data_IF_537370844826
#
_entry.id   IF_537370844826
#
_cell.length_a   1.000
_cell.length_b   1.000
_cell.length_c   1.000
_cell.angle_alpha   90.00
_cell.angle_beta   90.00
_cell.angle_gamma   90.00
#
_symmetry.space_group_name_H-M   'P 1'
#
loop_
_entity.id
_entity.type
_entity.pdbx_description
1 polymer ?
#
# COMPACT_ATOMS: atom_id res chain seq x y z
N UNK A 1 4.85 15.92 23.34
CA UNK A 1 5.77 14.38 23.06
C UNK A 1 4.52 13.71 22.38
N UNK A 2 3.59 13.50 23.04
CA UNK A 2 2.53 12.59 22.30
C UNK A 2 2.15 12.83 20.80
N UNK A 3 1.97 13.77 20.62
CA UNK A 3 1.26 14.58 18.74
C UNK A 3 2.16 13.53 17.75
N UNK A 4 3.53 13.79 18.09
CA UNK A 4 4.19 13.16 16.76
C UNK A 4 4.18 11.31 17.24
N UNK A 5 4.71 10.75 18.31
CA UNK A 5 3.77 9.50 17.90
C UNK A 5 2.84 8.86 17.76
N UNK A 6 1.93 9.94 18.31
CA UNK A 6 0.58 10.01 17.30
C UNK A 6 -0.06 9.79 15.45
N UNK A 7 1.02 10.72 15.16
CA UNK A 7 1.02 11.28 13.77
C UNK A 7 2.08 10.27 13.09
N UNK A 8 3.17 9.61 13.93
CA UNK A 8 4.19 8.16 13.70
C UNK A 8 3.31 7.31 13.22
N UNK A 9 2.69 6.90 14.34
CA UNK A 9 1.66 5.44 14.33
C UNK A 9 0.18 5.65 12.98
N UNK A 10 -0.14 6.65 13.15
CA UNK A 10 -1.04 6.74 12.27
C UNK A 10 -0.54 7.00 10.61
N UNK A 11 0.67 7.14 10.54
CA UNK A 11 1.56 7.10 8.96
C UNK A 11 1.75 5.75 9.00
N UNK A 12 2.13 5.18 9.92
CA UNK A 12 2.51 3.57 9.81
C UNK A 12 1.17 2.66 9.75
N UNK A 13 0.52 3.04 10.19
CA UNK A 13 -1.28 1.94 10.20
C UNK A 13 -1.74 2.31 8.99
N UNK A 14 -2.73 3.45 8.74
CA UNK A 14 -3.43 3.93 7.61
C UNK A 14 -1.90 3.08 6.24
N UNK A 15 -0.93 3.77 6.06
CA UNK A 15 -0.63 3.71 5.08
C UNK A 15 -0.29 2.02 4.98
N UNK A 16 0.05 1.24 6.29
CA UNK A 16 0.11 -0.58 6.26
C UNK A 16 -0.98 -0.78 5.78
N UNK A 17 -1.98 -0.64 5.94
CA UNK A 17 -3.40 -1.15 5.68
C UNK A 17 -3.88 -0.70 4.23
N UNK A 18 -3.51 0.50 3.78
CA UNK A 18 -3.88 0.64 2.66
C UNK A 18 -2.92 -0.23 1.76
N UNK A 19 -1.69 0.14 2.13
CA UNK A 19 -0.86 -0.46 1.45
C UNK A 19 -0.83 -2.05 1.24
N UNK A 20 -1.61 -2.49 1.96
CA UNK A 20 -1.92 -4.06 2.41
C UNK A 20 -2.99 -4.37 1.53
N UNK A 21 -4.31 -3.56 1.91
CA UNK A 21 -5.54 -4.07 0.90
C UNK A 21 -5.19 -3.64 -0.58
N UNK A 22 -4.19 -2.63 -0.54
CA UNK A 22 -4.19 -2.08 -2.27
C UNK A 22 -3.43 -2.90 -3.07
N UNK A 23 -1.53 -3.21 -1.99
CA UNK A 23 -1.03 -4.25 -2.66
C UNK A 23 -1.19 -5.59 -2.23
N UNK A 24 -2.22 -5.78 -1.39
CA UNK A 24 -3.19 -7.57 -1.37
C UNK A 24 -3.90 -7.86 -2.78
N UNK A 25 -4.63 -7.01 -2.91
CA UNK A 25 -5.21 -6.62 -4.35
C UNK A 25 -4.80 -6.17 -5.45
N UNK A 26 -3.51 -5.62 -5.47
CA UNK A 26 -2.61 -4.96 -6.67
C UNK A 26 -1.50 -6.03 -7.01
N UNK A 27 -1.18 -6.47 -5.96
CA UNK A 27 -0.24 -7.76 -6.20
C UNK A 27 -0.80 -8.85 -6.30
N UNK A 28 -1.99 -9.51 -6.02
CA UNK A 28 -3.14 -10.59 -6.89
C UNK A 28 -2.87 -10.44 -8.18
N UNK A 29 -3.29 -8.67 -8.06
CA UNK A 29 -3.65 -8.65 -10.02
C UNK A 29 -2.45 -8.84 -10.96
N UNK A 30 -1.36 -8.15 -10.34
CA UNK A 30 0.14 -8.28 -11.02
C UNK A 30 0.93 -9.71 -11.36
N UNK A 31 0.44 -10.98 -10.32
CA UNK A 31 0.91 -11.68 -10.08
C UNK A 31 0.21 -13.34 -10.93
N UNK A 32 -0.53 -12.89 -12.07
CA UNK A 32 -1.13 -13.96 -12.58
C UNK A 32 -1.01 -14.08 -14.47
N UNK A 33 -0.21 -14.88 -14.87
CA UNK A 33 0.03 -15.88 -15.17
C UNK A 33 1.30 -16.45 -15.55
N UNK A 34 2.08 -16.93 -15.32
CA UNK A 34 3.32 -17.80 -15.20
C UNK A 34 3.15 -18.93 -14.45
N UNK A 35 2.70 -20.27 -15.07
CA UNK A 35 2.90 -21.72 -14.18
C UNK A 35 4.53 -22.16 -14.50
N UNK A 36 5.20 -21.81 -13.77
CA UNK A 36 6.37 -22.30 -13.51
C UNK A 36 6.26 -23.63 -12.48
N UNK A 37 6.49 -25.15 -13.37
CA UNK A 37 6.89 -26.12 -12.32
C UNK A 37 7.64 -25.97 -11.19
N UNK A 38 7.32 -26.33 -9.86
CA UNK A 38 8.43 -26.52 -8.44
C UNK A 38 9.56 -27.21 -8.98
N UNK A 39 10.26 -25.93 -9.36
CA UNK A 39 11.80 -26.31 -9.11
C UNK A 39 11.95 -26.27 -7.63
N UNK A 40 12.88 -27.52 -7.16
CA UNK A 40 13.35 -27.84 -5.73
C UNK A 40 14.01 -26.60 -4.77
N UNK A 41 13.38 -26.42 -3.96
CA UNK A 41 14.27 -25.06 -3.26
C UNK A 41 15.62 -25.47 -2.95
N UNK A 42 16.88 -25.42 -3.95
CA UNK A 42 18.00 -25.30 -3.57
C UNK A 42 18.31 -24.30 -2.26
N UNK A 43 18.99 -24.39 -1.13
CA UNK A 43 19.28 -24.21 -0.52
C UNK A 43 20.04 -22.89 -0.57
N UNK A 44 19.80 -21.44 -0.60
CA UNK A 44 19.72 -20.19 -0.95
C UNK A 44 20.95 -19.86 0.07
N UNK A 45 22.32 -20.25 -0.12
CA UNK A 45 23.53 -19.96 -0.08
C UNK A 45 23.99 -18.41 0.21
N UNK A 46 24.05 -17.52 0.66
CA UNK A 46 24.50 -16.52 1.19
C UNK A 46 24.57 -15.28 -0.35
N UNK A 47 23.14 -15.11 -0.69
CA UNK A 47 22.86 -14.45 -2.13
C UNK A 47 23.67 -12.92 -1.78
N UNK A 48 24.88 -12.90 -3.37
CA UNK A 48 25.95 -11.91 -3.24
C UNK A 48 24.97 -10.10 -3.31
N UNK A 49 25.69 -9.66 -2.40
CA UNK A 49 24.89 -7.94 -2.93
C UNK A 49 25.00 -7.71 -3.66
N UNK A 50 26.26 -7.98 -4.77
CA UNK A 50 26.68 -7.74 -6.14
C UNK A 50 25.22 -7.58 -6.76
N UNK A 51 24.01 -8.36 -6.52
CA UNK A 51 23.04 -8.78 -7.75
C UNK A 51 22.11 -7.74 -7.48
N UNK A 52 22.18 -6.95 -6.68
CA UNK A 52 21.07 -5.88 -6.19
C UNK A 52 20.49 -5.36 -7.64
N UNK A 53 19.05 -4.88 -7.73
CA UNK A 53 18.74 -4.38 -8.69
C UNK A 53 18.48 -2.63 -7.79
N UNK A 54 18.85 -1.32 -8.55
CA UNK A 54 19.10 -0.44 -8.46
C UNK A 54 17.65 0.13 -8.79
N UNK A 55 16.66 0.58 -8.07
CA UNK A 55 15.63 1.09 -9.28
C UNK A 55 15.49 2.65 -8.24
N UNK A 56 15.52 3.78 -9.02
CA UNK A 56 14.48 5.33 -8.34
C UNK A 56 13.54 5.52 -9.01
N UNK A 57 12.86 5.79 -7.84
CA UNK A 57 11.13 6.30 -8.32
C UNK A 57 10.99 7.56 -7.45
N UNK A 58 10.27 8.14 -8.31
CA UNK A 58 9.41 9.75 -7.77
C UNK A 58 8.13 9.49 -7.50
N UNK A 59 7.58 10.11 -5.96
CA UNK A 59 6.43 9.58 -6.18
C UNK A 59 5.67 11.39 -5.37
N UNK A 60 4.38 11.56 -5.59
CA UNK A 60 4.01 12.83 -5.64
C UNK A 60 2.61 12.18 -4.61
N UNK A 61 2.32 12.60 -3.96
CA UNK A 61 0.62 12.62 -3.19
C UNK A 61 0.13 14.02 -2.82
N UNK A 62 -0.69 14.25 -3.72
CA UNK A 62 -1.52 15.90 -2.97
C UNK A 62 -2.61 15.24 -2.00
N UNK A 63 -2.38 15.94 -0.58
CA UNK A 63 -3.02 15.94 0.31
C UNK A 63 -3.80 17.27 0.44
N UNK A 64 -4.57 17.18 1.67
CA UNK A 64 -5.16 18.77 2.24
C UNK A 64 -4.37 19.75 2.04
N UNK A 65 -4.45 20.71 1.39
CA UNK A 65 -3.59 22.01 1.00
C UNK A 65 -2.63 22.09 0.75
N UNK A 66 -2.13 21.08 0.27
CA UNK A 66 -0.87 21.00 0.19
C UNK A 66 -0.20 19.46 -1.05
N UNK A 67 1.12 19.15 -1.25
CA UNK A 67 1.61 17.89 -1.80
C UNK A 67 2.97 17.29 -1.33
N UNK A 68 2.80 15.91 -0.70
CA UNK A 68 4.24 15.57 -0.78
C UNK A 68 4.41 15.02 -1.95
N UNK A 69 5.97 14.95 -2.23
CA UNK A 69 6.80 14.52 -3.23
C UNK A 69 7.89 13.67 -2.54
N UNK A 70 8.10 12.52 -3.04
CA UNK A 70 9.15 11.72 -2.61
C UNK A 70 10.02 11.26 -3.52
N UNK A 71 11.24 11.50 -3.81
CA UNK A 71 12.54 10.99 -4.55
C UNK A 71 12.76 9.45 -3.59
N UNK A 72 13.07 8.52 -4.19
CA UNK A 72 13.55 6.98 -3.19
C UNK A 72 14.50 6.33 -4.29
N UNK A 73 15.85 6.23 -3.76
CA UNK A 73 16.66 4.86 -4.52
C UNK A 73 16.61 4.04 -3.41
N UNK A 74 16.23 2.76 -3.87
CA UNK A 74 15.95 1.34 -3.85
C UNK A 74 16.90 0.87 -4.37
N UNK A 75 17.60 -0.66 -3.12
CA UNK A 75 18.43 -1.32 -3.50
C UNK A 75 17.17 -2.96 -3.58
N UNK A 76 17.37 -3.74 -3.75
CA UNK A 76 16.42 -4.60 -3.56
C UNK A 76 16.66 -5.94 -4.50
N UNK A 77 17.12 -7.08 -3.30
CA UNK A 77 17.33 -8.55 -3.41
C UNK A 77 16.07 -9.31 -2.67
N UNK A 78 15.90 -10.41 -2.90
CA UNK A 78 14.40 -11.12 -2.40
C UNK A 78 14.24 -11.37 -0.79
N UNK A 79 15.58 -11.24 -0.30
CA UNK A 79 15.97 -11.05 1.38
C UNK A 79 16.26 -9.87 1.74
N UNK A 80 17.19 -8.51 0.81
CA UNK A 80 17.62 -7.57 1.74
C UNK A 80 16.86 -6.09 1.16
N UNK A 81 16.52 -5.47 1.61
CA UNK A 81 15.96 -4.01 0.65
C UNK A 81 16.44 -3.24 1.49
N UNK A 82 17.14 -1.90 0.89
CA UNK A 82 17.57 -0.76 1.23
C UNK A 82 16.54 0.21 0.75
N UNK A 83 16.13 1.46 1.04
CA UNK A 83 15.44 2.53 0.69
C UNK A 83 15.86 4.09 1.09
N UNK A 84 16.32 4.44 0.29
CA UNK A 84 16.97 5.86 0.89
C UNK A 84 15.89 6.62 0.47
N UNK A 85 15.32 7.54 0.68
CA UNK A 85 14.24 8.80 0.47
C UNK A 85 14.60 10.06 0.83
N UNK A 86 14.13 10.71 0.36
CA UNK A 86 13.80 12.15 0.62
C UNK A 86 12.54 12.71 0.35
N UNK A 87 11.88 12.98 1.39
CA UNK A 87 10.04 13.20 1.28
C UNK A 87 10.22 15.07 1.52
N UNK A 88 9.93 15.96 0.58
CA UNK A 88 9.12 17.12 0.45
C UNK A 88 7.94 17.31 0.81
N UNK A 89 7.24 18.36 1.72
CA UNK A 89 6.44 18.31 1.42
C UNK A 89 6.06 20.15 1.40
N UNK A 90 5.02 20.47 -0.19
CA UNK A 90 5.06 21.55 -0.71
C UNK A 90 3.54 21.92 -0.26
N UNK A 91 3.05 23.49 -0.22
CA UNK A 91 1.71 23.89 0.16
C UNK A 91 1.44 23.88 1.82
N UNK A 92 0.44 24.55 2.08
CA UNK A 92 -0.15 24.58 3.22
C UNK A 92 0.45 24.60 4.41
N UNK A 93 -0.38 24.58 5.84
CA UNK A 93 0.08 24.70 6.85
C UNK A 93 1.09 23.80 7.43
N UNK A 94 1.01 22.60 6.39
CA UNK A 94 2.30 21.47 6.37
C UNK A 94 3.20 21.54 5.70
N UNK A 95 3.22 22.47 4.69
CA UNK A 95 4.49 23.25 4.43
C UNK A 95 5.77 23.93 5.13
N UNK A 96 4.53 24.70 5.78
CA UNK A 96 5.66 25.36 7.01
C UNK A 96 5.53 24.87 8.25
N UNK A 97 5.05 24.16 8.98
CA UNK A 97 5.29 22.89 9.87
C UNK A 97 6.97 22.36 9.63
N UNK A 98 6.87 21.61 8.08
CA UNK A 98 7.73 20.88 7.55
C UNK A 98 9.30 21.78 7.45
N UNK A 99 8.93 23.22 7.25
CA UNK A 99 9.89 24.16 7.35
C UNK A 99 10.47 24.08 8.50
N UNK A 100 9.57 24.71 9.36
CA UNK A 100 10.45 24.76 10.63
C UNK A 100 10.40 23.49 11.33
N UNK A 101 10.07 22.48 11.44
CA UNK A 101 10.76 21.15 11.57
C UNK A 101 12.17 20.48 11.06
N UNK A 102 12.60 21.77 10.42
CA UNK A 102 14.36 21.60 9.57
C UNK A 102 14.36 20.90 8.25
N UNK A 103 12.93 21.41 7.63
CA UNK A 103 12.91 20.42 6.23
C UNK A 103 12.89 19.51 6.05
N UNK A 104 12.70 19.48 4.50
CA UNK A 104 12.26 17.70 3.95
C UNK A 104 13.51 16.62 4.72
N UNK A 105 12.63 15.52 5.09
CA UNK A 105 13.70 14.67 5.79
C UNK A 105 14.00 13.37 4.84
N UNK A 106 15.18 13.29 4.89
CA UNK A 106 15.60 12.14 4.50
C UNK A 106 15.93 10.95 5.08
N UNK A 107 15.75 10.12 5.29
CA UNK A 107 15.16 8.83 5.60
C UNK A 107 16.12 7.70 4.89
N UNK A 108 16.48 6.45 5.75
CA UNK A 108 16.65 5.56 5.38
C UNK A 108 16.08 4.15 5.85
N UNK A 109 15.94 3.17 5.05
CA UNK A 109 15.16 1.91 5.86
C UNK A 109 15.98 0.83 5.15
N UNK A 110 16.45 0.04 5.89
CA UNK A 110 17.03 -1.22 5.83
C UNK A 110 16.26 -2.17 6.44
N UNK A 111 16.35 -3.22 5.26
CA UNK A 111 15.21 -4.85 6.22
C UNK A 111 16.17 -5.92 5.45
N UNK A 112 16.25 -6.23 6.39
CA UNK A 112 17.20 -7.79 6.86
C UNK A 112 16.67 -9.24 6.46
N UNK A 113 15.79 -9.81 5.72
CA UNK A 113 14.98 -11.28 6.33
C UNK A 113 15.54 -11.71 6.61
N UNK A 114 17.17 -12.04 6.04
CA UNK A 114 18.28 -13.01 6.46
C UNK A 114 17.88 -13.08 7.99
N UNK A 115 18.32 -11.55 8.86
CA UNK A 115 18.72 -11.43 10.07
C UNK A 115 17.71 -11.00 10.83
N UNK A 116 16.05 -11.46 10.44
CA UNK A 116 15.14 -11.07 11.12
C UNK A 116 15.27 -9.18 11.40
N UNK A 117 15.49 -8.38 10.38
CA UNK A 117 15.37 -6.77 11.13
C UNK A 117 15.14 -5.99 10.29
N UNK A 118 14.35 -4.94 10.49
CA UNK A 118 14.38 -3.78 10.06
C UNK A 118 15.41 -2.77 10.87
N UNK A 119 15.73 -1.37 9.92
CA UNK A 119 16.59 -0.56 10.47
C UNK A 119 15.98 0.97 9.66
N UNK A 120 15.84 1.56 10.95
CA UNK A 120 15.25 3.32 10.30
C UNK A 120 16.60 3.97 10.76
N UNK A 121 17.09 4.93 9.68
CA UNK A 121 17.69 5.53 9.81
C UNK A 121 17.87 6.77 10.19
N UNK A 122 18.45 8.01 10.65
CA UNK A 122 18.37 9.52 10.61
C UNK A 122 19.55 9.47 10.28
N UNK A 123 19.66 9.84 9.12
CA UNK A 123 20.89 10.42 8.51
C UNK A 123 21.78 11.77 8.95
N UNK A 124 20.46 12.92 9.31
CA UNK A 124 21.15 14.00 9.62
C UNK A 124 21.95 13.96 11.24
N UNK A 125 21.14 12.72 12.16
CA UNK A 125 22.21 12.59 12.88
C UNK A 125 22.85 11.20 13.29
N UNK A 126 22.87 10.57 12.65
CA UNK A 126 23.53 9.77 12.21
C UNK A 126 22.99 8.62 13.72
N UNK A 127 22.09 8.28 13.66
CA UNK A 127 21.34 7.32 14.73
C UNK A 127 20.24 6.41 13.94
N UNK A 128 20.48 5.73 14.59
CA UNK A 128 19.07 4.12 13.89
C UNK A 128 18.73 3.96 15.05
N UNK A 129 16.96 3.29 14.79
CA UNK A 129 16.08 2.70 15.39
C UNK A 129 16.37 0.98 15.07
N UNK A 130 16.43 -0.12 15.40
CA UNK A 130 16.20 -1.59 15.03
C UNK A 130 14.85 -2.14 15.59
N UNK A 131 14.50 -2.74 14.62
CA UNK A 131 12.76 -3.39 14.51
C UNK A 131 13.25 -5.32 14.45
N UNK A 132 12.68 -5.51 15.24
CA UNK A 132 12.78 -7.18 15.28
C UNK A 132 11.38 -6.96 14.43
N UNK A 133 11.22 -8.45 13.30
CA UNK A 133 10.60 -8.55 12.09
C UNK A 133 9.53 -9.38 12.52
N UNK A 134 9.49 -10.29 13.66
CA UNK A 134 9.02 -11.05 14.45
C UNK A 134 8.68 -10.63 15.61
N UNK A 135 8.95 -9.85 16.30
CA UNK A 135 8.42 -8.90 17.56
C UNK A 135 6.60 -8.51 16.70
N UNK A 136 6.66 -8.02 15.34
CA UNK A 136 5.06 -7.76 14.81
C UNK A 136 4.32 -9.09 14.84
N UNK A 137 4.94 -10.32 14.64
CA UNK A 137 3.72 -11.70 14.84
C UNK A 137 3.42 -11.54 16.40
N UNK A 138 3.96 -11.09 17.33
CA UNK A 138 4.03 -11.31 18.63
C UNK A 138 2.59 -10.36 18.99
N UNK A 139 2.61 -9.27 18.76
CA UNK A 139 1.88 -7.95 18.36
C UNK A 139 0.53 -8.08 18.22
N UNK A 140 0.52 -8.77 17.04
CA UNK A 140 -0.65 -9.26 16.25
C UNK A 140 -1.39 -10.55 17.30
N UNK A 141 -0.61 -11.46 17.43
CA UNK A 141 -0.93 -12.64 17.93
C UNK A 141 -2.20 -12.40 19.38
N UNK A 142 -1.62 -11.15 20.11
CA UNK A 142 -1.98 -10.70 21.02
C UNK A 142 -3.23 -10.31 20.63
N UNK A 143 -3.22 -9.21 19.49
CA UNK A 143 -4.59 -8.47 18.83
C UNK A 143 -5.73 -9.30 18.60
N UNK A 144 -4.84 -10.52 17.89
CA UNK A 144 -5.95 -11.81 17.26
C UNK A 144 -6.80 -12.23 18.87
N UNK A 145 -6.06 -12.77 19.55
CA UNK A 145 -6.26 -13.49 21.09
C UNK A 145 -7.64 -12.49 22.04
N UNK A 146 -6.88 -10.85 21.89
CA UNK A 146 -7.97 -9.93 22.64
C UNK A 146 -8.85 -9.82 21.96
N UNK A 147 -9.57 -10.38 21.10
CA UNK A 147 -10.69 -9.89 19.90
C UNK A 147 -10.97 -8.57 19.54
N UNK A 148 -9.91 -8.20 19.70
CA UNK A 148 -10.01 -6.24 19.41
C UNK A 148 -10.34 -6.06 17.85
N UNK A 149 -10.66 -6.87 17.26
CA UNK A 149 -10.93 -6.65 15.64
C UNK A 149 -12.63 -6.06 16.00
N UNK A 150 -13.07 -4.65 15.24
CA UNK A 150 -14.04 -4.27 14.97
C UNK A 150 -14.80 -4.89 14.90
N UNK A 151 -16.19 -5.21 15.46
CA UNK A 151 -17.17 -5.79 15.44
C UNK A 151 -17.96 -5.92 14.12
N UNK A 152 -17.97 -4.56 13.31
CA UNK A 152 -19.16 -4.63 12.67
C UNK A 152 -18.61 -5.32 11.31
N UNK A 153 -19.91 -6.52 11.26
CA UNK A 153 -19.82 -7.16 10.01
C UNK A 153 -20.13 -6.46 9.04
N UNK A 154 -19.32 -6.55 7.35
CA UNK A 154 -19.34 -6.14 6.56
C UNK A 154 -19.83 -7.17 5.76
N UNK A 155 -20.61 -7.07 4.10
CA UNK A 155 -20.85 -8.01 3.27
C UNK A 155 -20.15 -7.21 1.72
N UNK A 156 -19.47 -7.76 1.61
CA UNK A 156 -19.05 -7.32 -0.06
C UNK A 156 -20.20 -7.43 -1.08
N UNK A 157 -21.03 -6.53 -1.61
CA UNK A 157 -22.65 -7.00 -2.30
C UNK A 157 -22.18 -7.26 -4.50
N UNK A 158 -21.59 -5.67 -4.27
CA UNK A 158 -21.05 -5.47 -5.58
C UNK A 158 -19.45 -5.02 -5.80
N UNK A 159 -19.07 -5.56 -6.94
CA UNK A 159 -18.04 -5.22 -7.67
C UNK A 159 -17.59 -5.07 -8.82
N UNK A 160 -17.01 -4.02 -9.75
CA UNK A 160 -16.71 -3.90 -10.96
C UNK A 160 -15.33 -3.54 -10.90
N UNK A 161 -15.13 -4.43 -12.35
CA UNK A 161 -13.51 -3.54 -12.23
C UNK A 161 -13.15 -4.16 -14.11
N UNK A 162 -12.70 -2.47 -14.61
CA UNK A 162 -12.81 -2.35 -15.99
C UNK A 162 -11.32 -2.19 -16.38
N UNK A 163 -10.31 -2.57 -17.56
CA UNK A 163 -9.69 -2.38 -18.23
C UNK A 163 -9.57 -1.60 -19.71
N UNK A 164 -9.16 -0.44 -19.71
CA UNK A 164 -9.39 0.88 -21.25
C UNK A 164 -8.42 0.83 -21.68
N UNK A 165 -7.44 0.16 -22.90
CA UNK A 165 -6.54 0.55 -23.63
C UNK A 165 -6.89 2.06 -24.45
N UNK A 166 -5.92 2.72 -24.00
CA UNK A 166 -6.48 4.39 -24.72
C UNK A 166 -5.92 4.31 -25.97
N UNK A 167 -4.42 3.89 -26.54
CA UNK A 167 -3.90 4.25 -27.66
C UNK A 167 -2.93 5.55 -27.46
N UNK A 168 -3.11 5.76 -26.27
CA UNK A 168 -1.94 7.02 -26.30
C UNK A 168 -0.44 6.28 -26.46
N UNK A 169 0.39 6.70 -26.38
CA UNK A 169 2.20 6.51 -26.41
C UNK A 169 2.58 7.84 -25.87
N UNK A 170 3.48 7.65 -25.51
CA UNK A 170 4.36 9.04 -25.23
C UNK A 170 6.25 7.84 -24.48
N UNK A 171 7.17 8.97 -24.20
CA UNK A 171 8.51 8.58 -23.92
C UNK A 171 8.55 8.78 -22.64
N UNK A 172 8.86 7.84 -21.71
CA UNK A 172 8.95 8.46 -20.00
C UNK A 172 10.33 7.73 -19.78
N UNK A 173 11.26 9.07 -19.54
CA UNK A 173 12.37 8.81 -18.37
C UNK A 173 13.23 7.16 -19.99
N UNK A 174 13.55 7.40 -21.52
CA UNK A 174 13.76 6.54 -22.27
C UNK A 174 12.54 5.18 -22.66
N UNK A 175 11.70 4.96 -21.88
CA UNK A 175 10.93 3.59 -22.22
C UNK A 175 9.72 4.46 -23.35
N UNK A 176 9.35 3.38 -24.25
CA UNK A 176 8.51 4.07 -25.59
C UNK A 176 7.30 3.49 -24.18
N UNK A 177 6.15 3.86 -23.99
CA UNK A 177 4.73 3.22 -22.90
C UNK A 177 3.59 3.50 -23.64
N UNK A 178 2.68 2.77 -23.38
CA UNK A 178 1.43 2.81 -23.69
C UNK A 178 0.67 3.41 -22.41
N UNK A 179 -0.55 3.62 -22.60
CA UNK A 179 -1.47 4.33 -21.41
C UNK A 179 -2.84 2.96 -21.55
N UNK A 180 -3.00 2.77 -20.27
CA UNK A 180 -4.00 2.17 -19.65
C UNK A 180 -4.69 2.49 -18.72
N UNK A 181 -6.17 2.49 -18.39
CA UNK A 181 -6.72 3.03 -17.60
C UNK A 181 -7.12 2.00 -16.90
N UNK A 182 -7.47 1.76 -15.88
CA UNK A 182 -8.15 0.57 -14.73
C UNK A 182 -9.12 1.12 -13.87
N UNK A 183 -10.56 1.17 -14.47
CA UNK A 183 -11.74 1.88 -13.16
C UNK A 183 -12.14 0.99 -12.45
N UNK A 184 -12.76 0.80 -11.32
CA UNK A 184 -13.37 0.14 -10.67
C UNK A 184 -14.26 0.73 -9.58
N UNK A 185 -14.94 -0.23 -8.84
CA UNK A 185 -15.48 0.03 -7.75
C UNK A 185 -15.74 -1.20 -6.81
N UNK A 186 -15.66 -1.29 -5.27
CA UNK A 186 -16.50 -2.14 -4.35
C UNK A 186 -17.43 -1.77 -3.65
N UNK A 187 -18.69 -2.69 -3.34
CA UNK A 187 -19.61 -2.27 -2.54
C UNK A 187 -20.19 -2.91 -1.41
N UNK A 188 -20.22 -2.08 0.05
CA UNK A 188 -20.03 -2.95 0.85
C UNK A 188 -21.49 -2.57 1.80
N UNK A 189 -21.86 -3.85 1.96
CA UNK A 189 -23.21 -3.44 3.03
C UNK A 189 -22.63 -4.24 4.44
N UNK A 190 -23.08 -3.07 5.30
CA UNK A 190 -22.90 -3.32 6.53
C UNK A 190 -24.41 -4.29 7.06
N UNK A 191 -23.85 -5.48 7.97
CA UNK A 191 -25.00 -6.49 7.93
C UNK A 191 -26.16 -6.47 8.55
N UNK A 192 -26.11 -5.47 9.57
CA UNK A 192 -26.79 -5.17 10.58
C UNK A 192 -27.34 -4.27 9.73
N UNK A 193 -26.79 -2.88 9.45
CA UNK A 193 -27.70 -1.72 9.31
C UNK A 193 -28.38 -2.02 8.06
N UNK A 194 -27.79 -2.64 6.87
CA UNK A 194 -28.09 -2.63 5.30
C UNK A 194 -27.53 -1.29 4.70
N UNK A 195 -26.57 -0.80 5.53
CA UNK A 195 -26.60 0.44 5.27
C UNK A 195 -24.71 0.11 4.00
N UNK A 196 -25.25 0.98 2.76
CA UNK A 196 -24.20 0.64 1.63
C UNK A 196 -23.13 1.80 1.53
N UNK A 197 -22.13 1.45 1.31
CA UNK A 197 -20.55 1.89 1.26
C UNK A 197 -19.78 1.60 0.23
N UNK A 198 -19.88 2.31 -1.11
CA UNK A 198 -19.01 2.65 -2.96
C UNK A 198 -17.59 2.93 -2.21
N UNK A 199 -16.78 2.06 -2.63
CA UNK A 199 -15.42 2.34 -2.49
C UNK A 199 -14.94 2.71 -4.50
N UNK A 200 -14.72 3.53 -4.74
CA UNK A 200 -13.88 3.89 -6.37
C UNK A 200 -12.96 4.05 -6.47
N UNK A 201 -12.07 3.32 -7.15
CA UNK A 201 -11.02 3.10 -7.72
C UNK A 201 -10.71 3.72 -9.36
N UNK A 202 -9.82 4.65 -9.75
CA UNK A 202 -8.95 5.02 -10.96
C UNK A 202 -7.07 4.88 -10.62
N UNK A 203 -7.07 4.37 -11.71
CA UNK A 203 -5.67 4.09 -11.54
C UNK A 203 -5.62 4.20 -13.48
N UNK A 204 -4.83 5.45 -13.40
CA UNK A 204 -3.89 5.24 -15.12
C UNK A 204 -2.37 4.87 -15.06
N UNK A 205 -2.28 3.95 -16.11
CA UNK A 205 -0.50 3.19 -16.00
C UNK A 205 -0.24 3.78 -17.37
N UNK A 206 1.46 3.65 -17.20
CA UNK A 206 2.28 3.74 -18.28
C UNK A 206 2.96 2.26 -18.81
N UNK A 207 3.11 1.44 -19.21
CA UNK A 207 3.18 0.37 -19.88
C UNK A 207 4.25 0.52 -20.91
N UNK A 208 5.72 0.26 -20.68
CA UNK A 208 6.41 -0.28 -21.59
C UNK A 208 6.95 -1.82 -21.68
N UNK A 209 7.05 -2.14 -23.00
CA UNK A 209 7.57 -3.27 -23.06
C UNK A 209 8.83 -4.17 -22.00
N UNK A 210 8.24 -5.31 -21.95
CA UNK A 210 8.77 -5.92 -20.73
C UNK A 210 10.34 -6.48 -21.04
N UNK A 211 10.99 -5.80 -20.43
CA UNK A 211 12.54 -5.67 -20.68
C UNK A 211 13.11 -6.86 -19.37
N UNK A 212 14.21 -7.46 -19.97
CA UNK A 212 15.00 -8.47 -18.78
C UNK A 212 15.25 -7.78 -17.65
N UNK A 213 15.56 -6.25 -17.70
CA UNK A 213 15.73 -5.89 -16.04
C UNK A 213 14.53 -5.05 -15.61
N UNK A 214 13.11 -5.19 -16.32
CA UNK A 214 11.99 -4.97 -15.48
C UNK A 214 11.72 -6.27 -15.00
N UNK A 215 11.58 -7.36 -15.58
CA UNK A 215 11.43 -8.43 -15.41
C UNK A 215 11.60 -8.77 -13.93
N UNK A 216 13.04 -9.05 -14.40
CA UNK A 216 13.73 -9.36 -12.96
C UNK A 216 13.71 -8.23 -11.60
N UNK A 217 13.72 -7.12 -12.06
CA UNK A 217 12.81 -6.18 -11.01
C UNK A 217 11.74 -6.52 -9.94
N UNK A 218 10.22 -7.07 -10.92
CA UNK A 218 9.02 -7.26 -10.43
C UNK A 218 9.31 -8.67 -10.07
N UNK A 219 10.03 -9.88 -10.55
CA UNK A 219 10.49 -10.99 -9.92
C UNK A 219 10.96 -10.72 -8.54
N UNK A 220 12.31 -9.87 -8.41
CA UNK A 220 12.86 -9.73 -6.78
C UNK A 220 11.70 -8.77 -5.97
N UNK A 221 11.17 -8.21 -5.91
CA UNK A 221 10.23 -7.69 -5.41
C UNK A 221 9.21 -8.44 -5.33
N UNK A 222 8.55 -9.00 -6.38
CA UNK A 222 7.38 -10.33 -6.02
C UNK A 222 8.54 -11.21 -4.50
N UNK A 223 9.67 -11.96 -4.93
CA UNK A 223 10.27 -12.38 -4.24
C UNK A 223 10.49 -11.85 -2.82
N UNK A 224 11.16 -10.76 -2.27
CA UNK A 224 10.99 -10.36 -1.08
C UNK A 224 9.82 -10.06 -0.32
N UNK A 225 8.68 -9.14 -1.12
CA UNK A 225 7.14 -9.14 -0.45
C UNK A 225 7.05 -10.53 0.08
N UNK A 226 7.24 -11.87 -0.57
CA UNK A 226 6.28 -13.37 -0.35
C UNK A 226 7.58 -13.00 0.90
N UNK A 227 8.63 -13.42 1.24
CA UNK A 227 9.56 -13.52 2.05
C UNK A 227 9.40 -12.66 3.43
N UNK A 228 8.99 -11.45 2.96
CA UNK A 228 8.75 -10.45 4.19
C UNK A 228 7.67 -10.77 4.99
N UNK A 229 6.54 -10.92 4.12
CA UNK A 229 4.69 -12.00 4.74
C UNK A 229 5.42 -12.69 5.33
N UNK A 230 5.97 -13.77 4.67
CA UNK A 230 6.59 -14.92 5.59
C UNK A 230 7.04 -14.73 7.39
N UNK A 231 8.19 -13.94 7.16
CA UNK A 231 8.99 -12.99 8.54
C UNK A 231 7.81 -12.45 9.00
N UNK A 232 6.53 -12.15 8.69
CA UNK A 232 5.47 -11.34 9.49
C UNK A 232 4.39 -13.27 9.78
N UNK A 233 4.65 -14.22 9.68
CA UNK A 233 4.13 -15.18 10.06
C UNK A 233 2.75 -15.29 9.32
N UNK A 234 2.58 -14.88 8.01
CA UNK A 234 1.46 -14.55 7.08
C UNK A 234 1.61 -15.72 6.14
N UNK A 235 2.51 -16.62 5.79
CA UNK A 235 2.79 -17.38 5.33
C UNK A 235 2.36 -19.07 5.29
N UNK A 236 1.94 -19.54 4.15
CA UNK A 236 1.53 -20.91 4.42
C UNK A 236 2.50 -21.79 3.73
N UNK A 237 3.14 -22.48 4.85
CA UNK A 237 4.15 -23.53 4.15
C UNK A 237 3.49 -24.73 3.58
N UNK A 238 2.76 -24.75 4.25
CA UNK A 238 1.10 -25.33 3.63
C UNK A 238 0.29 -25.32 2.34
N UNK A 239 0.83 -25.59 0.72
CA UNK A 239 1.00 -24.95 -0.45
C UNK A 239 -0.68 -24.64 -0.36
N UNK A 240 -1.66 -25.39 -0.20
CA UNK A 240 -2.91 -25.21 -0.63
C UNK A 240 -4.16 -24.69 0.46
N UNK A 241 -3.63 -25.03 1.58
CA UNK A 241 -4.53 -24.99 3.09
C UNK A 241 -4.79 -23.42 3.76
N UNK A 242 -3.52 -22.69 4.42
CA UNK A 242 -3.77 -21.81 4.73
C UNK A 242 -4.12 -20.29 4.24
N UNK A 243 -3.68 -20.58 2.89
CA UNK A 243 -3.61 -19.39 1.78
C UNK A 243 -5.19 -19.40 1.58
N UNK A 244 -6.05 -20.22 0.96
CA UNK A 244 -7.05 -20.43 1.31
C UNK A 244 -7.83 -19.70 2.30
N UNK A 245 -7.45 -20.60 3.79
CA UNK A 245 -7.66 -20.08 4.99
C UNK A 245 -7.45 -18.50 5.02
N UNK A 246 -6.78 -18.01 4.95
CA UNK A 246 -6.36 -16.03 4.92
C UNK A 246 -7.18 -15.67 3.94
N UNK A 247 -7.59 -16.27 3.08
CA UNK A 247 -8.39 -15.81 1.82
C UNK A 247 -9.81 -15.83 2.06
N UNK A 248 -10.14 -16.75 2.98
CA UNK A 248 -11.38 -17.11 3.66
C UNK A 248 -11.27 -16.57 4.75
N UNK A 249 -10.12 -16.39 5.49
CA UNK A 249 -10.57 -15.07 6.90
C UNK A 249 -10.52 -13.71 6.64
N UNK A 250 -9.96 -13.97 5.80
CA UNK A 250 -9.99 -12.45 5.20
C UNK A 250 -11.84 -12.30 4.43
N UNK A 251 -12.06 -13.30 3.73
CA UNK A 251 -13.78 -13.33 3.03
C UNK A 251 -14.60 -13.28 4.10
N UNK A 252 -14.10 -14.10 5.42
CA UNK A 252 -15.22 -14.24 6.43
C UNK A 252 -15.17 -12.58 7.11
N UNK A 253 -14.00 -11.93 7.06
CA UNK A 253 -14.06 -10.75 7.90
C UNK A 253 -14.65 -9.71 7.27
N UNK A 254 -14.35 -9.81 5.82
CA UNK A 254 -14.99 -8.82 4.65
C UNK A 254 -16.44 -9.23 4.40
N UNK A 255 -16.95 -10.03 5.00
CA UNK A 255 -18.42 -11.01 4.53
C UNK A 255 -18.34 -11.42 3.05
N UNK A 256 -17.21 -11.83 2.42
CA UNK A 256 -17.04 -12.06 1.15
C UNK A 256 -17.04 -13.60 1.33
N UNK A 257 -18.03 -14.34 0.22
CA UNK A 257 -18.36 -15.95 0.32
C UNK A 257 -16.96 -16.33 -1.06
N UNK A 258 -16.34 -17.84 -0.82
CA UNK A 258 -15.16 -18.07 -1.67
C UNK A 258 -15.94 -17.80 -2.70
N UNK A 259 -17.16 -18.09 -3.40
CA UNK A 259 -17.91 -17.61 -4.83
C UNK A 259 -17.65 -16.34 -5.04
N UNK A 260 -17.78 -15.42 -4.33
CA UNK A 260 -17.58 -13.74 -4.96
C UNK A 260 -16.00 -13.87 -5.14
N UNK A 261 -15.00 -14.07 -3.80
CA UNK A 261 -14.17 -13.64 -3.95
C UNK A 261 -12.74 -14.48 -5.71
N UNK A 262 -14.30 -15.64 -5.62
CA UNK A 262 -13.80 -16.09 -7.33
C UNK A 262 -14.00 -15.46 -8.62
N UNK A 263 -15.03 -15.19 -8.37
CA UNK A 263 -15.81 -14.32 -9.29
C UNK A 263 -14.85 -13.13 -10.00
N UNK A 264 -14.43 -12.53 -8.96
CA UNK A 264 -13.85 -11.13 -8.47
C UNK A 264 -12.63 -11.43 -8.86
N UNK A 265 -11.70 -12.12 -8.75
CA UNK A 265 -10.29 -12.77 -9.45
C UNK A 265 -10.69 -13.10 -10.61
N UNK A 266 -11.47 -13.73 -11.02
CA UNK A 266 -11.50 -14.47 -12.17
C UNK A 266 -12.26 -12.86 -13.24
N UNK A 267 -12.77 -11.84 -12.72
CA UNK A 267 -12.69 -10.71 -13.51
C UNK A 267 -11.71 -9.90 -13.33
N UNK A 268 -10.59 -9.81 -12.59
CA UNK A 268 -9.84 -8.89 -12.42
C UNK A 268 -8.60 -9.60 -13.07
N UNK A 269 -8.44 -10.58 -13.00
CA UNK A 269 -7.40 -11.28 -14.31
C UNK A 269 -8.41 -11.57 -15.82
N UNK A 270 -9.24 -11.49 -16.07
CA UNK A 270 -10.03 -11.45 -17.62
C UNK A 270 -9.44 -9.86 -18.36
N UNK A 271 -9.19 -8.61 -17.20
CA UNK A 271 -9.33 -7.41 -17.54
C UNK A 271 -7.76 -7.25 -17.35
N UNK A 272 -7.43 -7.35 -16.76
CA UNK A 272 -5.95 -6.94 -16.31
C UNK A 272 -4.87 -7.69 -17.51
N UNK A 273 -5.27 -8.95 -17.44
CA UNK A 273 -4.70 -9.83 -19.00
C UNK A 273 -5.00 -8.63 -20.38
N UNK A 274 -5.51 -7.76 -20.42
CA UNK A 274 -5.44 -6.68 -21.40
C UNK A 274 -4.37 -5.53 -21.51
N UNK A 275 -3.39 -6.03 -20.12
CA UNK A 275 -2.80 -4.78 -20.01
C UNK A 275 -1.02 -5.29 -20.83
N UNK A 276 -0.63 -4.73 -21.96
CA UNK A 276 0.64 -5.18 -22.11
C UNK A 276 1.70 -4.51 -20.93
N UNK A 277 2.92 -5.25 -20.97
CA UNK A 277 4.16 -4.66 -20.88
C UNK A 277 4.18 -4.28 -19.32
N UNK A 278 5.22 -3.73 -18.82
CA UNK A 278 5.31 -3.95 -17.14
C UNK A 278 5.46 -1.86 -17.34
N UNK A 279 4.26 -1.96 -15.92
CA UNK A 279 4.08 -0.14 -15.53
C UNK A 279 5.38 0.25 -15.34
N UNK A 280 5.79 1.72 -15.60
CA UNK A 280 6.72 2.59 -15.14
C UNK A 280 6.43 3.84 -14.39
N UNK A 281 4.89 4.07 -14.74
CA UNK A 281 4.24 5.53 -14.00
C UNK A 281 2.92 4.60 -13.84
N UNK A 282 2.45 4.81 -12.85
CA UNK A 282 0.79 5.20 -11.87
C UNK A 282 0.68 6.25 -11.35
N UNK A 283 -0.46 6.64 -11.71
CA UNK A 283 -1.09 7.60 -11.48
C UNK A 283 -2.70 6.84 -10.69
N UNK A 284 -2.93 7.03 -9.59
CA UNK A 284 -4.16 6.30 -8.73
C UNK A 284 -4.87 7.51 -7.85
N UNK A 285 -5.78 7.16 -7.57
CA UNK A 285 -7.69 7.93 -6.80
C UNK A 285 -8.28 6.73 -6.14
N UNK A 286 -8.67 6.82 -5.27
CA UNK A 286 -9.43 6.24 -4.58
C UNK A 286 -10.40 6.70 -3.90
N UNK A 287 -11.80 6.96 -3.91
CA UNK A 287 -12.52 7.73 -3.42
C UNK A 287 -13.05 6.36 -2.49
N UNK A 288 -13.21 6.73 -0.62
CA UNK A 288 -13.49 5.62 0.06
C UNK A 288 -14.98 6.43 0.91
N UNK A 289 -16.31 6.06 0.01
CA UNK A 289 -17.20 6.76 0.25
C UNK A 289 -17.75 5.99 1.81
N UNK A 290 -18.24 7.01 2.54
CA UNK A 290 -19.04 6.52 3.92
C UNK A 290 -20.16 6.17 3.47
N UNK A 291 -20.48 5.12 4.02
CA UNK A 291 -22.04 4.71 4.05
C UNK A 291 -22.96 5.59 4.32
N UNK A 292 -23.84 5.75 3.44
CA UNK A 292 -25.04 6.73 3.55
C UNK A 292 -26.18 6.82 2.18
N UNK A 293 -26.24 5.78 1.60
CA UNK A 293 -27.13 5.69 0.85
C UNK A 293 -28.37 4.91 1.44
N UNK A 294 -29.05 5.64 2.05
CA UNK A 294 -30.25 4.55 2.64
C UNK A 294 -31.10 4.54 1.09
N UNK A 295 -31.62 3.52 0.97
CA UNK A 295 -32.79 3.38 -0.36
C UNK A 295 -33.56 4.40 0.04
N UNK A 296 -33.92 5.10 -1.05
CA UNK A 296 -35.13 6.62 -0.74
C UNK A 296 -36.42 5.92 -0.59
N UNK A 297 -36.44 6.27 0.54
CA UNK A 297 -37.86 6.60 1.01
C UNK A 297 -38.07 7.94 1.14
N UNK A 298 -38.99 8.35 0.36
CA UNK A 298 -39.11 9.73 0.30
C UNK A 298 -40.19 10.46 1.89
N UNK A 299 -39.27 11.55 2.25
CA UNK A 299 -40.54 11.58 3.26
C UNK A 299 -38.83 13.40 3.73
N UNK A 300 -39.97 14.25 3.68
CA UNK A 300 -39.56 16.15 4.12
C UNK A 300 -39.36 16.27 5.06
N UNK A 301 -38.48 17.15 4.44
CA UNK A 301 -37.58 18.57 5.01
C UNK A 301 -37.84 19.08 6.21
N UNK A 302 -36.95 19.23 6.77
CA UNK A 302 -37.38 20.05 7.92
C UNK A 302 -35.91 20.65 8.39
N UNK A 303 -35.68 22.00 8.30
CA UNK A 303 -35.55 22.90 8.31
C UNK A 303 -34.72 23.62 9.68
N UNK A 304 -33.40 23.79 10.15
CA UNK A 304 -32.67 23.48 11.28
C UNK A 304 -31.41 23.79 11.37
N UNK A 305 -31.05 25.16 11.04
CA UNK A 305 -29.40 25.77 11.59
C UNK A 305 -28.19 25.20 11.45
N UNK A 306 -27.77 25.08 10.49
CA UNK A 306 -26.01 24.86 10.43
C UNK A 306 -25.20 25.62 10.64
N UNK A 307 -24.34 25.77 11.93
CA UNK A 307 -23.34 27.08 12.45
C UNK A 307 -22.55 25.68 13.22
N UNK A 308 -21.62 25.62 13.29
CA UNK A 308 -20.42 24.87 13.81
C UNK A 308 -19.36 23.99 12.84
N UNK A 309 -18.41 24.88 12.74
CA UNK A 309 -17.42 24.77 11.67
C UNK A 309 -16.41 23.63 12.54
N UNK A 310 -15.66 23.83 11.29
CA UNK A 310 -14.30 22.90 11.27
C UNK A 310 -13.34 21.89 12.85
N UNK A 311 -13.79 23.34 13.71
CA UNK A 311 -13.00 23.04 15.07
C UNK A 311 -13.53 21.97 15.87
N UNK A 312 -15.03 21.56 15.97
CA UNK A 312 -15.59 20.69 16.29
C UNK A 312 -15.25 19.42 15.97
N UNK A 313 -14.87 19.55 14.87
CA UNK A 313 -14.21 17.83 14.81
C UNK A 313 -12.26 17.26 14.82
N UNK A 314 -11.99 18.12 15.23
CA UNK A 314 -10.55 18.39 15.67
C UNK A 314 -10.83 17.78 17.60
N UNK A 315 -11.17 18.56 18.01
CA UNK A 315 -11.89 18.69 19.72
C UNK A 315 -12.08 16.70 19.49
N UNK A 316 -12.96 16.08 18.67
CA UNK A 316 -13.55 14.89 19.22
C UNK A 316 -12.71 13.93 18.92
N UNK A 317 -11.53 13.85 17.88
CA UNK A 317 -10.75 13.67 17.73
C UNK A 317 -9.29 13.05 18.99
N UNK A 318 -9.47 14.48 19.43
CA UNK A 318 -8.40 13.92 20.75
C UNK A 318 -9.13 13.39 21.98
N UNK A 319 -10.33 13.14 21.59
CA UNK A 319 -11.21 12.30 23.16
C UNK A 319 -11.36 11.19 22.79
N UNK A 320 -10.82 10.40 21.15
CA UNK A 320 -10.89 9.43 21.34
C UNK A 320 -12.26 8.63 20.30
N UNK A 321 -12.93 9.58 19.87
CA UNK A 321 -14.15 9.04 19.76
C UNK A 321 -14.17 8.99 18.04
N UNK A 322 -14.42 7.81 17.24
CA UNK A 322 -14.50 7.76 16.03
C UNK A 322 -15.39 8.37 15.44
N UNK A 323 -14.80 9.39 14.35
CA UNK A 323 -15.87 9.84 13.43
C UNK A 323 -16.76 9.70 12.74
N UNK A 324 -17.98 9.99 13.36
CA UNK A 324 -19.07 9.36 11.79
C UNK A 324 -19.15 10.59 11.97
N UNK A 325 -18.57 11.45 10.41
CA UNK A 325 -19.49 12.19 9.62
C UNK A 325 -20.09 11.91 8.91
N UNK A 326 -21.79 12.10 8.20
CA UNK A 326 -22.23 11.39 8.07
C UNK A 326 -22.24 12.30 6.14
N UNK A 327 -21.78 11.38 5.34
CA UNK A 327 -21.32 11.79 4.11
C UNK A 327 -20.30 12.29 3.45
N UNK A 328 -18.78 12.64 4.23
CA UNK A 328 -17.98 12.79 3.00
C UNK A 328 -17.09 11.48 2.74
N UNK A 329 -16.71 11.43 1.40
CA UNK A 329 -15.93 10.34 0.80
C UNK A 329 -14.70 10.72 1.24
N UNK A 330 -13.68 10.07 1.60
CA UNK A 330 -12.11 10.12 1.81
C UNK A 330 -11.62 10.04 -0.19
N UNK A 331 -10.92 10.86 -0.07
CA UNK A 331 -10.48 10.64 -1.88
C UNK A 331 -8.52 10.48 -0.73
N UNK A 332 -8.06 9.35 -1.33
CA UNK A 332 -6.85 9.12 -1.46
C UNK A 332 -6.00 9.09 -2.86
N UNK A 333 -4.95 9.79 -3.10
CA UNK A 333 -4.31 9.59 -4.64
C UNK A 333 -3.43 10.23 -4.71
N UNK A 334 -2.02 9.90 -5.82
CA UNK A 334 -1.15 9.85 -5.72
C UNK A 334 -0.43 9.33 -7.02
N UNK A 335 1.00 9.23 -7.41
CA UNK A 335 1.23 9.13 -9.29
C UNK A 335 2.58 8.85 -8.33
N UNK A 336 3.37 7.52 -8.60
CA UNK A 336 4.67 6.98 -8.61
C UNK A 336 5.49 6.96 -10.23
N UNK A 337 6.68 7.15 -10.13
CA UNK A 337 6.89 6.73 -11.53
C UNK A 337 8.35 6.23 -11.56
N UNK A 338 8.81 4.99 -11.89
CA UNK A 338 10.31 4.76 -12.06
C UNK A 338 11.09 5.84 -12.98
N UNK A 339 12.44 6.40 -12.57
CA UNK A 339 13.05 7.41 -13.28
C UNK A 339 14.24 6.62 -13.83
N UNK A 340 14.50 5.58 -13.24
CA UNK A 340 15.65 4.60 -13.67
C UNK A 340 15.57 2.80 -13.09
N UNK A 341 16.07 2.78 -13.85
CA UNK A 341 16.89 0.92 -13.35
C UNK A 341 17.68 0.07 -13.80
N UNK A 342 18.90 -0.16 -12.83
CA UNK A 342 20.17 -0.60 -12.95
C UNK A 342 20.37 -1.78 -11.92
N UNK A 343 21.32 -2.69 -12.24
CA UNK A 343 22.33 -3.55 -11.38
C UNK A 343 23.52 -2.67 -10.85
N UNK A 344 23.19 -2.83 -9.15
CA UNK A 344 24.36 -1.84 -8.56
C UNK A 344 23.91 -2.54 -7.14
N UNK A 345 25.68 -2.91 -6.79
CA UNK A 345 25.66 -3.77 -5.23
C UNK A 345 25.10 -3.08 -4.72
N UNK A 346 24.06 -3.27 -3.51
CA UNK A 346 23.81 -2.59 -2.59
C UNK A 346 24.30 -2.44 -1.00
N UNK A 347 24.14 -1.68 -0.39
CA UNK A 347 25.08 -1.86 0.68
C UNK A 347 23.70 -1.80 2.08
N UNK A 348 23.44 -2.88 2.39
CA UNK A 348 22.60 -3.51 3.38
C UNK A 348 22.95 -3.61 4.71
N UNK A 349 24.43 -2.87 4.77
CA UNK A 349 24.27 -2.74 6.68
C UNK A 349 24.32 -1.39 7.01
N UNK A 350 24.16 -1.35 8.30
CA UNK A 350 24.47 0.33 9.15
C UNK A 350 26.09 0.78 8.66
N UNK A 351 25.77 1.91 8.20
CA UNK A 351 27.20 2.57 8.09
C UNK A 351 27.92 2.71 9.65
N UNK A 352 29.31 2.20 9.45
CA UNK A 352 29.94 2.31 11.13
C UNK A 352 29.70 3.36 12.00
N UNK A 353 29.70 5.14 11.00
CA UNK A 353 29.13 6.19 11.66
C UNK A 353 28.30 6.24 12.17
N UNK A 354 27.08 5.38 12.49
CA UNK A 354 25.71 5.40 13.25
C UNK A 354 25.77 4.97 14.82
N UNK A 355 25.08 5.42 15.14
CA UNK A 355 25.19 5.13 16.51
C UNK A 355 23.31 4.52 16.93
N UNK A 356 23.09 3.80 17.73
CA UNK A 356 21.70 3.02 18.26
C UNK A 356 21.61 4.36 18.82
N UNK A 357 19.94 4.23 18.88
CA UNK A 357 19.12 5.67 19.38
C UNK A 357 18.86 5.28 21.25
#
# INVERSE_FOLDING_TARGET
>A
MKLNTMLYEWRVTASTVLILVGAVLFCAAAGTLVSSSPRSVARVNSQSTSDAIKVVRHMRMPIFGGVIESDSTEWITPQMKRDDSVVRMKGGLLGVVGKMAGGSGAGVTITRLDKDLAWQLDPKKKTYQESSLSAYREVRDQQMETGRLPKKAVRLVDSDFKVTTTGQERTLNGWSCKQYLTDGYLEFEEIESKARSRWTFHNEQWNTEATPLLKALQDTELAFHRNYIAKLGLTTDDASGRSQEMIGALGRLLGISPAQLTQAAAQMARETGKINGISVADAFRWDLGAGGRKAESSGELKDGKRGGGLLGTLGRMAAGQSPSLPGEVLTIQGAIEIKSLDREAGDFEIPASYRRR
#
